data_IF_829523527709
#
_entry.id   IF_829523527709
#
_cell.length_a   1.000
_cell.length_b   1.000
_cell.length_c   1.000
_cell.angle_alpha   90.00
_cell.angle_beta   90.00
_cell.angle_gamma   90.00
#
_symmetry.space_group_name_H-M   'P 1'
#
loop_
_entity.id
_entity.type
_entity.pdbx_description
1 polymer ?
#
# COMPACT_ATOMS: atom_id res chain seq x y z
N UNK A 1 4.60 10.47 -20.04
CA UNK A 1 4.91 9.39 -19.44
C UNK A 1 5.69 9.18 -20.09
N UNK A 2 7.29 9.22 -19.72
CA UNK A 2 8.67 8.14 -19.82
C UNK A 2 8.23 6.71 -20.21
N UNK A 3 8.67 6.37 -21.91
CA UNK A 3 8.45 4.87 -21.88
C UNK A 3 8.57 3.23 -21.33
N UNK A 4 9.52 4.07 -20.50
CA UNK A 4 10.35 3.04 -19.21
C UNK A 4 9.30 3.08 -18.27
N UNK A 5 8.27 3.80 -18.10
CA UNK A 5 7.45 3.99 -17.12
C UNK A 5 7.70 4.25 -15.81
N UNK A 6 8.71 4.94 -15.97
CA UNK A 6 9.38 5.18 -14.15
C UNK A 6 9.07 6.97 -13.59
N UNK A 7 8.60 8.00 -14.81
CA UNK A 7 8.07 8.64 -13.74
C UNK A 7 7.36 9.31 -15.21
N UNK A 8 5.81 10.20 -13.96
CA UNK A 8 5.13 11.35 -14.88
C UNK A 8 6.45 12.80 -15.02
N UNK A 9 6.71 12.97 -16.31
CA UNK A 9 7.53 14.24 -16.26
C UNK A 9 6.98 15.66 -16.97
N UNK A 10 6.61 16.65 -16.15
CA UNK A 10 6.10 17.61 -16.66
C UNK A 10 7.49 18.16 -17.95
N UNK A 11 6.46 18.58 -19.29
CA UNK A 11 7.01 19.27 -20.48
C UNK A 11 7.37 20.78 -20.04
N UNK A 12 8.72 20.76 -19.79
CA UNK A 12 9.11 22.60 -19.80
C UNK A 12 9.36 23.29 -21.24
N UNK A 13 9.78 22.20 -21.98
CA UNK A 13 10.20 22.55 -23.43
C UNK A 13 10.41 21.87 -24.77
N UNK A 14 9.86 22.04 -25.79
CA UNK A 14 9.82 21.27 -26.84
C UNK A 14 11.02 21.86 -27.65
N UNK A 15 11.58 20.31 -28.14
CA UNK A 15 12.55 20.29 -29.42
C UNK A 15 12.34 20.40 -30.27
N UNK A 16 12.20 21.39 -31.87
CA UNK A 16 11.95 21.04 -33.05
C UNK A 16 13.22 21.05 -33.68
N UNK A 17 13.36 19.80 -34.91
CA UNK A 17 14.70 19.59 -35.36
C UNK A 17 14.05 19.88 -36.96
N UNK A 18 14.73 20.38 -38.19
CA UNK A 18 14.53 20.91 -39.25
C UNK A 18 15.33 19.83 -40.25
N UNK A 19 14.48 18.95 -40.85
CA UNK A 19 14.67 18.07 -42.12
C UNK A 19 14.35 18.60 -43.11
N UNK A 20 15.01 18.96 -43.86
CA UNK A 20 14.54 19.69 -45.22
C UNK A 20 14.17 20.89 -44.80
N UNK A 21 12.34 20.51 -45.49
CA UNK A 21 11.63 22.17 -45.43
C UNK A 21 10.85 21.63 -44.38
N UNK A 22 10.68 20.75 -43.71
CA UNK A 22 9.85 20.33 -42.27
C UNK A 22 10.30 20.88 -41.22
N UNK A 23 9.80 21.25 -40.15
CA UNK A 23 9.79 21.17 -38.86
C UNK A 23 8.96 19.67 -38.28
N UNK A 24 9.70 18.94 -37.51
CA UNK A 24 9.67 18.10 -36.78
C UNK A 24 10.08 18.04 -35.72
N UNK A 25 8.72 17.59 -34.58
CA UNK A 25 9.33 17.58 -33.27
C UNK A 25 10.34 16.22 -32.88
N UNK A 26 11.36 16.91 -32.13
CA UNK A 26 12.21 15.69 -32.36
C UNK A 26 12.65 15.40 -30.29
N UNK A 27 11.89 16.19 -29.80
CA UNK A 27 12.04 15.60 -28.08
C UNK A 27 11.46 16.33 -27.42
N UNK A 28 11.44 16.32 -26.17
CA UNK A 28 10.25 17.05 -24.56
C UNK A 28 11.80 17.26 -23.69
N UNK A 29 11.90 18.58 -23.29
CA UNK A 29 12.75 18.71 -22.60
C UNK A 29 12.13 18.54 -21.09
N UNK A 30 12.50 18.23 -20.29
CA UNK A 30 11.76 17.83 -18.63
C UNK A 30 12.54 18.56 -17.82
N UNK A 31 13.54 18.74 -18.46
CA UNK A 31 14.87 19.35 -17.15
C UNK A 31 14.83 20.85 -16.44
N UNK A 32 14.88 21.10 -15.29
CA UNK A 32 14.58 22.34 -14.77
C UNK A 32 15.71 23.12 -15.25
N UNK A 33 16.47 23.27 -16.19
CA UNK A 33 16.84 24.05 -17.31
C UNK A 33 15.22 24.44 -18.17
N UNK A 34 14.91 23.46 -18.81
CA UNK A 34 14.16 23.68 -19.70
C UNK A 34 13.03 24.74 -18.92
N UNK A 35 12.53 24.92 -17.69
CA UNK A 35 11.30 25.77 -16.92
C UNK A 35 12.17 26.70 -16.97
N UNK A 36 13.74 27.28 -16.59
CA UNK A 36 14.47 28.34 -16.48
C UNK A 36 14.24 28.68 -17.88
N UNK A 37 14.47 28.47 -18.88
CA UNK A 37 14.71 28.88 -19.98
C UNK A 37 13.13 29.69 -20.39
N UNK A 38 12.06 28.82 -20.58
CA UNK A 38 10.29 29.34 -20.80
C UNK A 38 10.58 30.82 -19.39
N UNK A 39 10.97 30.56 -18.20
CA UNK A 39 10.98 31.49 -17.36
C UNK A 39 12.06 32.92 -17.75
N UNK A 40 12.73 32.49 -18.79
CA UNK A 40 13.52 34.12 -19.11
C UNK A 40 14.54 34.10 -18.07
N UNK A 41 14.65 33.27 -17.01
CA UNK A 41 15.79 33.06 -16.16
C UNK A 41 17.23 32.36 -16.44
N UNK A 42 17.38 32.14 -17.52
CA UNK A 42 18.60 31.19 -18.09
C UNK A 42 19.70 31.76 -17.32
N UNK A 43 20.32 33.44 -17.28
CA UNK A 43 21.23 34.12 -16.77
C UNK A 43 21.73 33.22 -15.19
N UNK A 44 20.76 33.26 -14.60
CA UNK A 44 20.54 33.02 -13.27
C UNK A 44 20.99 31.85 -12.77
N UNK A 45 20.17 30.56 -13.88
CA UNK A 45 20.39 29.33 -13.47
C UNK A 45 21.94 28.74 -14.23
N UNK A 46 22.83 29.54 -15.17
CA UNK A 46 23.79 29.31 -15.31
C UNK A 46 24.57 29.59 -14.11
N UNK A 47 24.36 30.92 -13.07
CA UNK A 47 25.13 31.12 -11.89
C UNK A 47 25.14 30.12 -10.92
N UNK A 48 23.88 29.35 -10.57
CA UNK A 48 23.94 28.59 -10.02
C UNK A 48 24.78 27.09 -9.86
N UNK A 49 24.27 26.76 -11.28
CA UNK A 49 24.72 25.45 -11.81
C UNK A 49 26.51 25.82 -11.30
N UNK A 50 27.23 26.71 -11.60
CA UNK A 50 28.59 27.11 -11.39
C UNK A 50 28.52 26.70 -10.17
N UNK A 51 28.25 26.83 -9.23
CA UNK A 51 28.30 27.07 -7.60
C UNK A 51 28.16 25.49 -6.92
N UNK A 52 27.32 24.63 -7.80
CA UNK A 52 26.61 23.18 -7.37
C UNK A 52 27.43 22.06 -7.82
N UNK A 53 28.39 22.68 -8.19
CA UNK A 53 29.11 21.12 -9.40
C UNK A 53 28.50 20.11 -9.94
N UNK A 54 27.37 20.00 -10.53
CA UNK A 54 26.20 19.10 -10.53
C UNK A 54 26.53 19.28 -12.52
N UNK A 55 26.96 18.37 -13.13
CA UNK A 55 26.79 18.30 -14.59
C UNK A 55 25.40 18.39 -15.06
N UNK A 56 25.06 19.40 -15.81
CA UNK A 56 23.37 19.11 -16.50
C UNK A 56 23.35 18.39 -17.21
N UNK A 57 22.92 17.10 -16.61
CA UNK A 57 22.45 16.04 -18.30
C UNK A 57 21.30 16.60 -18.69
N UNK A 58 21.13 17.11 -19.54
CA UNK A 58 19.91 17.78 -20.30
C UNK A 58 19.15 16.40 -20.82
N UNK A 59 18.70 16.14 -19.98
CA UNK A 59 17.19 15.09 -20.21
C UNK A 59 16.19 15.65 -21.06
N UNK A 60 16.43 15.26 -21.96
CA UNK A 60 15.91 15.41 -23.22
C UNK A 60 15.52 14.03 -23.60
N UNK A 61 14.26 13.75 -23.38
CA UNK A 61 13.38 12.67 -24.08
C UNK A 61 13.37 12.81 -25.83
N UNK A 62 13.55 12.11 -26.54
CA UNK A 62 13.37 12.06 -27.71
C UNK A 62 11.51 11.56 -27.97
N UNK A 63 11.23 12.23 -28.76
CA UNK A 63 10.15 12.10 -29.06
C UNK A 63 9.17 10.94 -29.55
N UNK A 64 9.87 9.88 -29.71
CA UNK A 64 9.49 8.57 -30.60
C UNK A 64 9.16 8.08 -28.53
N UNK A 65 9.92 8.39 -27.84
CA UNK A 65 9.93 7.95 -26.66
C UNK A 65 8.51 8.76 -25.47
N UNK A 66 8.11 9.56 -25.97
CA UNK A 66 6.71 10.30 -25.30
C UNK A 66 5.40 9.42 -26.02
N UNK A 67 4.87 9.25 -25.39
CA UNK A 67 3.56 8.77 -25.26
C UNK A 67 2.59 9.74 -24.29
N UNK A 68 1.73 10.64 -25.17
CA UNK A 68 0.95 11.87 -24.52
C UNK A 68 -0.84 10.91 -24.17
N UNK A 69 -0.53 11.26 -23.47
CA UNK A 69 -2.39 11.03 -22.52
C UNK A 69 -3.20 11.96 -23.50
N UNK A 70 -3.41 11.26 -24.47
CA UNK A 70 -4.57 12.19 -25.14
C UNK A 70 -6.24 11.31 -25.12
N UNK A 71 -7.23 11.97 -25.09
CA UNK A 71 -8.26 11.78 -24.56
C UNK A 71 -9.24 10.44 -25.76
N UNK A 72 -8.94 10.35 -26.81
CA UNK A 72 -9.47 10.04 -27.83
C UNK A 72 -8.83 8.43 -28.90
N UNK A 73 -7.56 7.82 -27.73
CA UNK A 73 -6.65 7.04 -28.63
C UNK A 73 -6.97 5.85 -27.56
N UNK A 74 -7.98 4.55 -28.22
CA UNK A 74 -8.37 3.44 -26.77
C UNK A 74 -6.89 2.35 -26.86
N UNK A 75 -6.29 2.18 -28.09
CA UNK A 75 -5.08 1.51 -28.24
C UNK A 75 -4.05 2.16 -27.49
N UNK A 76 -3.72 3.43 -27.46
CA UNK A 76 -2.41 3.56 -26.99
C UNK A 76 -3.20 3.51 -24.96
N UNK A 77 -4.48 4.28 -24.59
CA UNK A 77 -4.57 3.44 -23.31
C UNK A 77 -4.34 2.11 -22.65
N UNK A 78 -4.70 0.87 -23.75
CA UNK A 78 -4.22 -0.08 -23.53
C UNK A 78 -3.00 -0.92 -23.10
N UNK A 79 -2.16 0.64 -23.79
CA UNK A 79 -0.72 -0.17 -23.58
C UNK A 79 -0.21 0.50 -22.37
N UNK A 80 -0.49 1.75 -22.13
CA UNK A 80 -0.56 2.21 -20.74
C UNK A 80 -0.90 1.59 -19.73
N UNK A 81 -1.70 0.80 -19.73
CA UNK A 81 -2.93 0.25 -18.96
C UNK A 81 -2.34 -1.17 -18.87
N UNK A 82 -1.51 -1.91 -19.57
CA UNK A 82 -0.90 -2.91 -19.59
C UNK A 82 0.36 -2.88 -18.56
N UNK A 83 0.77 -1.66 -18.94
CA UNK A 83 2.50 -1.33 -18.21
C UNK A 83 2.16 -0.89 -16.67
N UNK A 84 0.83 -0.27 -16.50
CA UNK A 84 0.81 0.21 -15.07
C UNK A 84 0.43 -1.39 -13.76
N UNK A 85 -0.52 -1.82 -14.38
CA UNK A 85 -0.97 -2.95 -14.07
C UNK A 85 0.67 -4.16 -13.04
N UNK A 86 1.68 -3.80 -13.89
CA UNK A 86 2.95 -4.07 -13.70
C UNK A 86 3.34 -3.37 -12.65
N UNK A 87 3.33 -2.03 -12.38
CA UNK A 87 3.93 -1.27 -11.38
C UNK A 87 3.37 -1.70 -10.15
N UNK A 88 5.09 -1.50 -9.13
CA UNK A 88 4.27 -1.43 -7.51
C UNK A 88 3.06 -0.55 -7.33
N UNK A 89 2.24 -1.30 -6.34
CA UNK A 89 1.08 -0.39 -5.91
C UNK A 89 0.97 1.37 -5.86
N UNK A 90 1.83 1.17 -4.96
CA UNK A 90 2.79 2.34 -4.38
C UNK A 90 3.00 3.70 -5.56
N UNK A 91 3.82 2.96 -6.33
CA UNK A 91 3.89 3.96 -7.26
C UNK A 91 3.01 4.21 -8.58
N UNK A 92 1.71 3.74 -8.62
CA UNK A 92 0.47 3.74 -9.31
C UNK A 92 -0.23 4.86 -8.35
N UNK A 93 -0.39 4.77 -7.30
CA UNK A 93 -1.26 5.52 -6.12
C UNK A 93 -0.49 6.43 -6.40
N UNK A 94 0.52 7.28 -6.46
CA UNK A 94 1.51 8.37 -6.65
C UNK A 94 1.25 9.11 -8.04
N UNK A 95 0.95 8.31 -9.25
CA UNK A 95 0.26 8.25 -10.50
C UNK A 95 -0.89 8.93 -10.40
N UNK A 96 -1.94 8.29 -9.95
CA UNK A 96 -3.10 8.61 -9.61
C UNK A 96 -3.30 9.88 -9.10
N UNK A 97 -2.85 9.98 -8.06
CA UNK A 97 -3.06 11.61 -7.29
C UNK A 97 -2.41 12.52 -7.91
N UNK A 98 -1.81 12.58 -9.06
CA UNK A 98 -1.48 13.47 -9.77
C UNK A 98 -2.26 14.05 -11.22
N UNK A 99 -3.00 12.98 -11.46
CA UNK A 99 -4.07 13.05 -12.35
C UNK A 99 -5.30 14.00 -12.35
N UNK A 100 -5.84 14.22 -13.29
CA UNK A 100 -7.31 14.56 -13.12
C UNK A 100 -8.12 13.27 -13.04
N UNK A 101 -9.88 13.59 -12.46
CA UNK A 101 -10.37 12.31 -11.97
C UNK A 101 -10.27 11.12 -13.50
N UNK A 102 -10.92 12.48 -14.45
CA UNK A 102 -11.44 11.62 -15.69
C UNK A 102 -10.30 10.87 -16.07
N UNK A 103 -8.82 11.12 -16.47
CA UNK A 103 -7.62 10.56 -16.42
C UNK A 103 -7.97 8.91 -15.65
N UNK A 104 -7.97 9.11 -14.52
CA UNK A 104 -7.17 8.02 -13.21
C UNK A 104 -8.73 7.57 -13.34
N UNK A 105 -9.68 8.16 -13.45
CA UNK A 105 -10.81 6.79 -13.85
C UNK A 105 -10.47 5.79 -15.22
N UNK A 106 -10.21 6.44 -16.56
CA UNK A 106 -10.38 5.93 -17.99
C UNK A 106 -9.13 4.66 -17.55
N UNK A 107 -7.53 5.04 -16.16
CA UNK A 107 -6.65 4.09 -16.36
C UNK A 107 -7.53 3.33 -15.05
N UNK A 108 -8.13 2.82 -14.58
CA UNK A 108 -8.21 2.05 -13.50
C UNK A 108 -9.86 1.13 -14.01
N UNK A 109 -10.33 1.78 -15.35
CA UNK A 109 -11.27 0.74 -15.72
C UNK A 109 -11.07 -0.38 -16.31
N UNK A 110 -9.56 -1.00 -16.30
CA UNK A 110 -8.74 -2.35 -16.45
C UNK A 110 -8.16 -3.21 -15.71
N UNK A 111 -8.41 -2.78 -13.91
CA UNK A 111 -7.81 -3.26 -13.35
C UNK A 111 -8.71 -4.29 -12.54
N UNK A 112 -8.18 -5.26 -11.96
CA UNK A 112 -8.83 -6.28 -11.35
C UNK A 112 -9.24 -5.87 -10.09
N UNK A 113 -10.10 -6.38 -9.07
CA UNK A 113 -10.88 -6.07 -8.00
C UNK A 113 -9.17 -5.63 -6.68
N UNK A 114 -8.66 -6.47 -6.91
CA UNK A 114 -7.32 -7.10 -6.00
C UNK A 114 -6.40 -5.53 -6.58
N UNK A 115 -5.94 -5.90 -7.55
CA UNK A 115 -4.92 -4.49 -7.82
C UNK A 115 -5.80 -2.88 -7.73
N UNK A 116 -6.87 -3.42 -7.68
CA UNK A 116 -7.31 -1.53 -7.35
C UNK A 116 -7.60 -1.85 -5.71
N UNK A 117 -7.43 -2.48 -4.92
CA UNK A 117 -7.48 -2.42 -3.70
C UNK A 117 -5.96 -2.49 -3.24
N UNK A 118 -4.90 -2.99 -3.81
CA UNK A 118 -3.94 -2.63 -3.33
C UNK A 118 -3.11 -1.37 -3.53
N UNK A 119 -4.14 -0.88 -5.17
CA UNK A 119 -3.13 0.79 -5.13
C UNK A 119 -4.48 1.62 -4.55
N UNK A 120 -5.21 1.51 -4.01
CA UNK A 120 -5.78 2.26 -3.33
C UNK A 120 -5.59 2.33 -1.71
N UNK A 121 -5.02 1.41 -1.14
CA UNK A 121 -4.61 1.62 -0.21
C UNK A 121 -3.28 2.38 0.09
N UNK A 122 -2.32 2.40 -0.96
CA UNK A 122 -1.76 3.29 -0.84
C UNK A 122 -1.74 5.26 -1.65
N UNK A 123 -2.91 4.87 -2.11
CA UNK A 123 -3.58 6.37 -2.20
C UNK A 123 -4.04 7.06 -0.85
N UNK A 124 -4.05 8.71 -1.38
CA UNK A 124 -4.59 9.52 -0.72
C UNK A 124 -5.87 9.63 -0.20
N UNK A 125 -6.92 9.24 1.07
CA UNK A 125 -7.95 9.38 1.27
C UNK A 125 -8.95 9.97 0.17
N UNK A 126 -8.45 11.02 -0.68
CA UNK A 126 -9.31 12.25 -1.69
C UNK A 126 -9.92 11.01 -2.47
N UNK A 127 -8.42 10.39 -2.64
CA UNK A 127 -8.39 9.15 -4.26
C UNK A 127 -8.72 8.34 -3.56
N UNK A 128 -9.18 7.43 -2.35
CA UNK A 128 -9.75 6.77 -2.16
C UNK A 128 -11.04 6.42 -2.25
N UNK A 129 -11.92 8.14 -1.95
CA UNK A 129 -13.09 8.07 -1.58
C UNK A 129 -13.48 8.75 -2.97
N UNK A 130 -13.11 9.39 -4.21
CA UNK A 130 -12.83 9.64 -5.75
C UNK A 130 -13.08 8.10 -6.30
N UNK A 131 -12.32 7.58 -6.20
CA UNK A 131 -12.30 6.07 -6.56
C UNK A 131 -13.63 5.20 -6.25
N UNK A 132 -13.67 4.72 -5.20
CA UNK A 132 -14.72 4.11 -4.76
C UNK A 132 -16.29 4.92 -5.17
N UNK A 133 -15.87 5.98 -4.95
CA UNK A 133 -17.86 6.70 -4.96
C UNK A 133 -18.04 7.00 -6.70
N UNK A 134 -17.42 6.25 -7.93
CA UNK A 134 -17.20 6.09 -8.91
C UNK A 134 -18.00 4.80 -9.88
N UNK A 135 -17.61 3.60 -8.53
CA UNK A 135 -17.50 2.47 -8.89
C UNK A 135 -19.02 2.27 -8.71
N UNK A 136 -19.61 1.01 -9.22
CA UNK A 136 -21.01 0.38 -9.20
C UNK A 136 -20.78 -0.17 -7.38
N UNK A 137 -21.88 -0.05 -6.83
CA UNK A 137 -21.80 -0.26 -5.09
C UNK A 137 -21.02 -1.26 -5.48
N UNK A 138 -21.96 -2.76 -5.75
CA UNK A 138 -21.38 -4.11 -5.68
C UNK A 138 -19.82 -3.91 -5.79
N UNK A 139 -19.11 -3.87 -7.07
CA UNK A 139 -17.94 -3.52 -7.02
C UNK A 139 -17.11 -3.21 -6.44
N UNK A 140 -17.69 -1.78 -5.38
CA UNK A 140 -16.71 -1.37 -4.59
C UNK A 140 -16.88 -1.70 -2.99
N UNK A 141 -17.91 -2.62 -3.02
CA UNK A 141 -17.63 -4.08 -1.88
C UNK A 141 -16.99 -5.04 -2.35
N UNK A 142 -16.84 -5.59 -3.10
CA UNK A 142 -15.99 -6.59 -4.06
C UNK A 142 -14.26 -6.01 -3.63
N UNK A 143 -14.04 -4.53 -3.83
CA UNK A 143 -12.76 -4.18 -3.79
C UNK A 143 -12.06 -4.02 -2.25
N UNK A 144 -13.62 -4.07 -1.28
CA UNK A 144 -13.02 -3.63 -0.10
C UNK A 144 -12.65 -4.65 0.55
N UNK A 145 -13.37 -6.07 -0.04
CA UNK A 145 -13.13 -7.12 0.54
C UNK A 145 -11.49 -7.64 -0.19
N UNK A 146 -10.78 -7.50 -0.72
CA UNK A 146 -10.08 -7.63 -1.58
C UNK A 146 -8.48 -6.49 -0.71
N UNK A 147 -9.54 -5.54 0.40
CA UNK A 147 -7.91 -4.84 0.88
C UNK A 147 -8.18 -5.98 2.55
N UNK A 148 -6.62 -5.55 3.22
CA UNK A 148 -6.56 -5.31 4.12
C UNK A 148 -7.65 -4.90 5.15
N UNK A 149 -8.03 -5.54 6.28
CA UNK A 149 -9.12 -5.18 6.65
C UNK A 149 -9.43 -3.96 7.54
N UNK A 150 -8.38 -3.80 8.25
CA UNK A 150 -8.12 -2.02 9.02
C UNK A 150 -7.86 -1.00 7.89
N UNK A 151 -7.39 -1.13 6.64
CA UNK A 151 -7.62 -0.02 5.55
C UNK A 151 -8.83 0.25 4.97
N UNK A 152 -9.42 -1.07 5.06
CA UNK A 152 -11.16 -1.16 4.43
C UNK A 152 -11.98 -0.46 5.70
N UNK A 153 -11.60 -0.59 6.52
CA UNK A 153 -11.90 -0.11 7.97
C UNK A 153 -12.05 1.58 7.89
N UNK A 154 -10.76 2.14 7.66
CA UNK A 154 -10.42 3.58 7.79
C UNK A 154 -10.73 4.23 6.82
N UNK A 155 -11.05 3.30 5.23
CA UNK A 155 -11.76 4.09 3.95
C UNK A 155 -13.28 3.91 4.76
N UNK A 156 -13.94 3.47 5.56
CA UNK A 156 -15.17 3.39 5.56
C UNK A 156 -15.60 4.35 6.55
N UNK A 157 -14.95 4.14 7.57
CA UNK A 157 -14.31 5.58 8.95
C UNK A 157 -14.77 6.99 7.95
N UNK A 158 -14.26 7.13 7.23
CA UNK A 158 -14.04 8.49 6.48
C UNK A 158 -15.00 8.97 5.87
N UNK A 159 -15.95 7.74 5.30
CA UNK A 159 -17.23 8.01 4.53
C UNK A 159 -17.98 8.81 4.85
N UNK A 160 -19.66 8.98 4.64
CA UNK A 160 -20.57 9.07 4.95
C UNK A 160 -21.37 7.90 5.96
N UNK A 161 -22.24 7.58 6.53
CA UNK A 161 -22.80 6.85 7.27
C UNK A 161 -23.50 5.82 6.43
N UNK A 162 -24.24 6.39 5.77
CA UNK A 162 -25.36 5.87 4.71
C UNK A 162 -24.47 4.99 3.50
N UNK A 163 -23.59 5.61 3.40
CA UNK A 163 -22.30 4.95 2.13
C UNK A 163 -21.91 3.66 2.79
N UNK A 164 -20.89 4.28 3.85
CA UNK A 164 -20.29 2.90 4.47
C UNK A 164 -21.46 1.64 4.91
N UNK A 165 -22.72 2.07 5.48
CA UNK A 165 -23.57 0.93 5.46
C UNK A 165 -23.89 0.18 4.12
N UNK A 166 -24.31 0.74 3.31
CA UNK A 166 -24.38 0.32 2.04
C UNK A 166 -23.26 -0.53 1.96
N UNK A 167 -22.71 0.12 1.40
CA UNK A 167 -20.98 -0.76 1.52
C UNK A 167 -21.11 -2.31 2.22
N UNK A 168 -21.02 -1.72 3.64
CA UNK A 168 -20.83 -3.57 4.68
C UNK A 168 -21.78 -4.10 4.36
N UNK A 169 -22.91 -3.69 3.86
CA UNK A 169 -24.23 -4.33 3.77
C UNK A 169 -23.95 -5.75 2.49
N UNK A 170 -23.46 -5.24 1.38
CA UNK A 170 -23.16 -5.79 0.14
C UNK A 170 -21.64 -6.67 -0.20
N UNK A 171 -20.81 -6.37 1.48
CA UNK A 171 -19.87 -6.98 1.67
C UNK A 171 -20.25 -8.65 1.99
N UNK A 172 -19.20 -9.97 1.70
CA UNK A 172 -19.44 -11.17 2.28
C UNK A 172 -19.17 -11.08 3.63
N UNK A 173 -20.25 -11.83 4.54
CA UNK A 173 -20.33 -12.18 5.96
C UNK A 173 -19.55 -12.07 6.53
N UNK A 174 -18.32 -12.69 6.13
CA UNK A 174 -17.18 -12.99 7.06
C UNK A 174 -16.02 -11.56 7.28
N UNK A 175 -16.25 -10.92 5.94
CA UNK A 175 -15.79 -9.76 5.65
C UNK A 175 -15.73 -8.36 6.40
N UNK A 176 -17.43 -8.83 6.03
CA UNK A 176 -18.31 -7.40 6.92
C UNK A 176 -17.75 -7.45 8.41
N UNK A 177 -18.15 -8.50 9.00
CA UNK A 177 -18.03 -8.99 10.10
C UNK A 177 -16.45 -8.26 10.81
N UNK A 178 -15.72 -8.76 9.86
CA UNK A 178 -14.05 -8.26 10.53
C UNK A 178 -13.99 -6.89 10.46
N UNK A 179 -14.59 -6.06 9.10
CA UNK A 179 -14.57 -4.73 9.33
C UNK A 179 -15.22 -3.88 10.59
N UNK A 180 -16.35 -4.18 10.59
CA UNK A 180 -17.42 -3.82 11.71
C UNK A 180 -16.95 -4.00 13.17
N UNK A 181 -16.16 -4.94 13.46
CA UNK A 181 -14.80 -5.58 14.65
C UNK A 181 -14.04 -4.20 14.70
N UNK A 182 -13.58 -4.04 13.69
CA UNK A 182 -12.42 -2.83 13.32
C UNK A 182 -12.93 -1.18 13.96
N UNK A 183 -14.24 -1.09 13.29
CA UNK A 183 -14.79 0.12 13.13
C UNK A 183 -15.59 0.67 14.47
N UNK A 184 -15.26 -0.38 15.19
CA UNK A 184 -15.78 -0.44 16.72
C UNK A 184 -14.79 0.40 17.82
N UNK A 185 -13.57 -0.05 17.41
CA UNK A 185 -12.44 0.80 18.31
C UNK A 185 -12.06 1.95 17.46
N UNK A 186 -11.65 3.32 18.54
CA UNK A 186 -10.82 4.07 18.20
C UNK A 186 -9.67 3.93 17.28
N UNK A 187 -9.86 4.73 16.43
CA UNK A 187 -8.75 5.00 15.32
C UNK A 187 -7.54 5.38 15.62
N UNK A 188 -6.82 6.11 16.81
CA UNK A 188 -5.85 6.28 17.31
C UNK A 188 -5.30 5.15 18.43
N UNK A 189 -6.24 3.81 18.50
CA UNK A 189 -5.54 2.75 19.20
C UNK A 189 -5.38 1.45 18.32
N UNK A 190 -4.60 0.51 18.91
CA UNK A 190 -4.03 -0.46 18.30
C UNK A 190 -5.01 -1.51 17.97
N UNK A 191 -6.16 -1.17 18.67
CA UNK A 191 -7.67 -1.87 17.90
C UNK A 191 -7.69 -1.41 16.65
N UNK A 192 -7.99 -0.02 16.47
CA UNK A 192 -8.10 0.60 15.29
C UNK A 192 -6.82 0.97 14.05
N UNK A 193 -5.80 -0.01 14.65
CA UNK A 193 -4.54 0.41 13.31
C UNK A 193 -4.40 -1.51 13.59
N UNK A 194 -5.41 -2.30 13.74
CA UNK A 194 -4.57 -3.84 13.60
C UNK A 194 -5.54 -4.43 12.62
N UNK A 195 -4.86 -5.52 11.91
CA UNK A 195 -5.48 -6.15 10.75
C UNK A 195 -6.18 -7.63 11.81
N UNK A 196 -6.67 -8.23 11.23
CA UNK A 196 -7.79 -9.38 11.67
C UNK A 196 -6.93 -10.79 11.19
N UNK A 197 -6.78 -10.20 9.90
CA UNK A 197 -5.39 -11.44 9.06
C UNK A 197 -4.30 -11.31 9.73
N UNK A 198 -4.20 -12.72 10.04
CA UNK A 198 -2.28 -13.11 10.86
C UNK A 198 -2.35 -14.94 10.48
N UNK A 199 -1.73 -15.20 10.24
CA UNK A 199 -0.90 -16.83 10.10
C UNK A 199 -1.07 -17.06 11.73
N UNK A 200 -2.23 -18.12 12.29
CA UNK A 200 -1.63 -18.76 13.25
C UNK A 200 -1.97 -20.67 13.32
N UNK A 201 -1.73 -21.19 14.51
CA UNK A 201 -1.98 -22.82 13.98
C UNK A 201 -2.22 -22.91 15.72
N UNK A 202 -2.86 -24.06 15.69
CA UNK A 202 -3.03 -24.86 17.06
C UNK A 202 -1.87 -25.39 17.87
N UNK A 203 -2.05 -25.20 19.15
CA UNK A 203 -0.63 -25.12 20.24
C UNK A 203 -0.67 -26.83 19.92
N UNK A 204 -1.65 -28.03 20.18
CA UNK A 204 -1.38 -28.77 20.11
C UNK A 204 -0.67 -29.42 19.10
N UNK A 205 0.24 -28.55 18.29
CA UNK A 205 0.95 -29.38 16.93
C UNK A 205 1.97 -29.70 16.63
N UNK A 206 2.73 -30.41 16.15
CA UNK A 206 4.37 -30.82 16.34
C UNK A 206 4.98 -29.58 15.07
N UNK A 207 5.69 -29.12 15.11
CA UNK A 207 6.46 -28.70 14.18
C UNK A 207 5.96 -28.74 12.87
N UNK A 208 6.08 -30.24 12.31
CA UNK A 208 5.36 -30.46 10.92
C UNK A 208 4.09 -30.62 10.81
N UNK A 209 3.26 -30.69 11.53
CA UNK A 209 2.02 -29.78 11.78
C UNK A 209 1.33 -28.85 11.00
N UNK A 210 2.21 -27.79 11.90
CA UNK A 210 2.30 -26.25 11.92
C UNK A 210 2.28 -25.89 10.77
N UNK A 211 3.65 -26.67 10.12
CA UNK A 211 4.02 -26.27 8.50
C UNK A 211 2.91 -27.05 7.89
N UNK A 212 2.48 -27.89 7.55
CA UNK A 212 1.57 -28.25 7.12
C UNK A 212 0.29 -27.72 7.21
N UNK A 213 0.28 -27.29 8.09
CA UNK A 213 -1.46 -26.44 7.71
C UNK A 213 -1.13 -25.31 7.81
N UNK A 214 -0.20 -24.34 7.95
CA UNK A 214 0.31 -22.85 7.33
C UNK A 214 -0.14 -22.96 5.74
N UNK A 215 0.69 -24.17 5.26
CA UNK A 215 0.32 -24.45 3.50
C UNK A 215 -0.79 -24.75 2.96
N UNK A 216 -1.92 -24.66 3.89
CA UNK A 216 -2.86 -25.25 3.04
C UNK A 216 -4.14 -24.26 3.90
N UNK A 217 -3.80 -23.43 4.97
CA UNK A 217 -4.66 -22.53 5.52
C UNK A 217 -4.86 -21.16 4.62
N UNK A 218 -5.86 -20.35 4.33
CA UNK A 218 -6.20 -19.53 3.51
C UNK A 218 -5.79 -18.53 4.17
N UNK A 219 -6.06 -18.10 5.64
CA UNK A 219 -5.38 -17.04 6.49
C UNK A 219 -3.78 -17.00 6.03
N UNK A 220 -3.17 -18.09 6.06
CA UNK A 220 -1.54 -17.97 6.20
C UNK A 220 -1.24 -17.76 4.84
N UNK A 221 -1.48 -17.67 3.89
CA UNK A 221 -1.70 -17.71 2.25
C UNK A 221 -1.91 -15.73 1.74
N UNK A 222 -3.09 -15.80 2.35
CA UNK A 222 -3.16 -14.20 2.50
C UNK A 222 -2.08 -12.95 3.15
N UNK A 223 -1.93 -13.70 4.14
CA UNK A 223 -0.78 -12.39 5.47
C UNK A 223 0.46 -12.52 4.45
N UNK A 224 -0.23 -11.45 3.76
CA UNK A 224 1.79 -10.93 2.86
C UNK A 224 2.70 -10.72 3.76
N UNK A 225 2.66 -10.34 4.70
CA UNK A 225 3.70 -10.19 6.27
C UNK A 225 3.78 -11.61 6.92
N UNK A 226 3.94 -12.69 7.02
CA UNK A 226 3.42 -13.98 7.55
C UNK A 226 5.57 -14.16 8.35
N UNK A 227 5.58 -12.88 8.58
CA UNK A 227 6.87 -13.01 9.98
C UNK A 227 6.88 -13.67 11.07
N UNK A 228 6.01 -13.78 11.76
CA UNK A 228 5.44 -14.92 13.06
C UNK A 228 4.22 -15.48 12.72
N UNK A 229 3.99 -16.55 13.46
CA UNK A 229 3.20 -17.58 13.56
C UNK A 229 2.72 -17.84 15.22
N UNK A 230 1.17 -17.25 15.12
CA UNK A 230 0.53 -16.94 16.34
C UNK A 230 -0.11 -18.53 16.76
N UNK A 231 -0.04 -18.92 18.16
CA UNK A 231 -0.28 -20.24 18.19
C UNK A 231 -1.24 -19.89 19.28
N UNK A 232 -2.26 -20.45 18.71
CA UNK A 232 -3.61 -19.91 19.70
C UNK A 232 -4.33 -21.64 20.37
N UNK A 233 -5.10 -21.57 21.57
CA UNK A 233 -6.12 -22.95 22.11
C UNK A 233 -6.90 -23.10 21.16
N UNK A 234 -8.13 -23.80 21.40
CA UNK A 234 -9.32 -24.13 21.65
C UNK A 234 -10.15 -22.72 21.65
N UNK A 235 -9.52 -22.17 22.18
CA UNK A 235 -10.81 -21.06 22.69
C UNK A 235 -10.04 -19.51 22.00
N UNK A 236 -9.16 -19.78 20.90
CA UNK A 236 -8.43 -18.96 20.36
C UNK A 236 -7.69 -17.68 21.30
N UNK A 237 -7.12 -18.25 22.66
CA UNK A 237 -6.76 -17.90 23.53
C UNK A 237 -4.77 -17.98 22.90
N UNK A 238 -4.34 -16.50 22.79
CA UNK A 238 -2.82 -17.05 22.71
C UNK A 238 -2.11 -17.52 23.81
N UNK A 239 -1.41 -18.84 23.26
CA UNK A 239 -0.56 -19.23 24.12
C UNK A 239 0.97 -18.86 23.75
N UNK A 240 1.11 -18.38 22.50
CA UNK A 240 2.68 -17.67 22.48
C UNK A 240 3.18 -17.44 20.90
N UNK A 241 3.85 -16.82 20.84
CA UNK A 241 4.86 -16.64 19.20
C UNK A 241 5.84 -16.99 18.72
N UNK A 242 6.20 -17.44 17.39
CA UNK A 242 7.14 -18.65 16.90
C UNK A 242 6.98 -17.69 15.19
N UNK A 243 8.57 -16.83 15.08
CA UNK A 243 9.15 -16.35 14.11
C UNK A 243 8.69 -17.77 12.93
N UNK A 244 8.49 -17.16 12.12
CA UNK A 244 8.67 -18.08 10.86
C UNK A 244 10.13 -18.87 10.40
N UNK A 245 11.10 -18.13 10.73
CA UNK A 245 12.25 -18.87 10.47
C UNK A 245 12.53 -19.61 11.71
N UNK A 246 12.30 -19.28 13.25
CA UNK A 246 12.79 -20.14 13.89
C UNK A 246 11.69 -21.26 13.70
N UNK A 247 10.27 -21.65 13.35
CA UNK A 247 9.17 -23.08 12.83
C UNK A 247 9.89 -23.44 11.40
N UNK A 248 10.69 -22.60 10.30
CA UNK A 248 10.85 -23.83 9.56
C UNK A 248 12.65 -24.51 10.04
N UNK A 249 13.10 -23.76 10.94
CA UNK A 249 14.51 -24.32 11.16
C UNK A 249 14.04 -25.54 12.56
N UNK A 250 13.51 -25.35 12.82
CA UNK A 250 12.72 -26.36 14.15
C UNK A 250 13.10 -28.17 13.71
N UNK A 251 12.95 -28.69 14.60
CA UNK A 251 13.03 -29.91 14.00
C UNK A 251 11.67 -30.41 14.01
N UNK A 252 10.73 -31.27 13.18
CA UNK A 252 9.74 -31.66 12.32
C UNK A 252 8.86 -32.27 13.72
N UNK A 253 9.57 -33.37 14.15
CA UNK A 253 9.71 -34.07 15.46
C UNK A 253 9.07 -33.40 16.75
N UNK A 254 9.39 -33.28 16.91
CA UNK A 254 9.02 -31.95 18.33
C UNK A 254 7.83 -31.44 18.32
N UNK A 255 7.18 -31.27 19.44
CA UNK A 255 6.10 -30.67 19.62
C UNK A 255 6.25 -28.82 19.57
N UNK A 256 5.16 -28.13 19.34
CA UNK A 256 5.94 -26.60 18.78
C UNK A 256 5.95 -26.30 20.15
N UNK A 257 5.24 -26.48 21.67
CA UNK A 257 5.18 -26.13 22.69
C UNK A 257 6.86 -26.06 23.15
N UNK A 258 7.71 -26.19 22.64
CA UNK A 258 9.63 -26.29 22.93
C UNK A 258 9.42 -24.53 22.11
N UNK A 259 9.39 -23.79 21.26
CA UNK A 259 9.82 -22.77 19.94
C UNK A 259 8.80 -22.13 19.61
N UNK A 260 8.00 -22.07 20.54
CA UNK A 260 7.12 -20.53 20.66
C UNK A 260 7.70 -19.84 22.05
N UNK A 261 7.58 -18.82 21.96
CA UNK A 261 7.68 -17.15 23.05
C UNK A 261 6.67 -16.92 23.53
N UNK A 262 6.21 -17.97 25.08
CA UNK A 262 5.31 -17.95 25.85
C UNK A 262 4.31 -16.45 26.39
N UNK A 263 5.77 -15.88 26.80
CA UNK A 263 6.22 -14.40 27.25
C UNK A 263 6.01 -13.31 26.00
N UNK A 264 5.82 -13.33 24.77
CA UNK A 264 5.83 -12.50 23.62
C UNK A 264 5.12 -11.04 24.27
N UNK A 265 5.59 -9.97 23.69
CA UNK A 265 5.25 -8.85 23.97
C UNK A 265 3.84 -8.88 23.16
N UNK A 266 2.91 -7.87 23.92
CA UNK A 266 1.49 -7.93 23.17
C UNK A 266 0.79 -6.49 23.69
N UNK A 267 -0.47 -5.92 22.83
CA UNK A 267 -0.88 -4.94 23.50
C UNK A 267 -2.78 -5.44 23.81
N UNK A 268 -3.40 -4.47 24.39
CA UNK A 268 -4.93 -4.52 24.72
C UNK A 268 -5.12 -3.46 22.99
N UNK A 269 -6.84 -3.78 23.01
CA UNK A 269 -7.25 -3.06 21.82
C UNK A 269 -7.24 -1.30 22.04
N UNK A 270 -7.02 -0.85 23.26
CA UNK A 270 -7.05 0.48 23.46
C UNK A 270 -5.83 0.91 24.26
N UNK A 271 -4.79 -0.02 23.92
CA UNK A 271 -3.75 0.70 23.86
C UNK A 271 -3.48 1.85 22.71
N UNK A 272 -2.85 2.75 23.10
CA UNK A 272 -2.69 3.81 21.77
C UNK A 272 -1.61 3.80 21.03
N UNK A 273 -2.26 4.46 19.80
CA UNK A 273 -0.81 3.57 18.21
C UNK A 273 0.34 4.40 18.51
N UNK A 274 0.51 5.10 19.43
CA UNK A 274 2.06 5.47 19.56
C UNK A 274 3.04 4.93 20.87
N UNK A 275 2.11 4.42 21.81
CA UNK A 275 2.79 3.22 22.68
C UNK A 275 3.25 1.90 21.69
N UNK A 276 1.98 1.72 20.96
CA UNK A 276 2.50 0.37 19.46
C UNK A 276 3.55 0.68 18.86
N UNK A 277 3.61 1.61 18.13
CA UNK A 277 5.08 2.08 17.98
C UNK A 277 6.59 1.86 18.31
N UNK A 278 6.04 2.39 19.60
CA UNK A 278 7.41 2.87 21.04
C UNK A 278 7.69 1.00 20.93
N UNK A 279 7.08 -0.20 21.15
CA UNK A 279 7.20 -1.21 21.29
C UNK A 279 7.71 -1.39 20.16
N UNK A 280 7.05 -1.61 19.05
CA UNK A 280 7.33 -2.29 17.73
C UNK A 280 8.48 -1.96 17.28
N UNK A 281 8.99 -0.58 18.15
CA UNK A 281 10.71 -0.01 17.81
C UNK A 281 11.56 -0.34 18.83
N UNK A 282 11.02 -0.36 19.93
CA UNK A 282 12.09 -0.47 21.26
C UNK A 282 12.72 -2.40 20.93
N UNK A 283 11.44 -3.41 20.50
CA UNK A 283 12.36 -4.34 20.88
C UNK A 283 12.03 -5.28 19.09
N UNK A 284 12.37 -4.27 18.24
CA UNK A 284 12.60 -4.48 16.80
C UNK A 284 11.63 -5.83 16.39
N UNK A 285 10.16 -5.63 16.49
CA UNK A 285 9.66 -6.40 16.49
C UNK A 285 8.42 -5.75 14.70
N UNK A 286 7.97 -7.34 13.99
CA UNK A 286 7.76 -6.86 12.37
C UNK A 286 6.27 -6.83 13.04
N UNK A 287 5.34 -7.53 13.73
CA UNK A 287 4.14 -7.20 14.34
C UNK A 287 4.25 -7.61 15.89
N UNK A 288 2.98 -6.52 16.48
CA UNK A 288 2.84 -6.77 18.11
C UNK A 288 1.05 -7.50 17.87
N UNK A 289 0.92 -8.59 18.52
CA UNK A 289 -0.38 -9.43 18.90
C UNK A 289 -1.28 -8.25 19.59
N UNK A 290 -2.43 -8.23 19.30
CA UNK A 290 -3.72 -7.63 20.08
C UNK A 290 -4.40 -8.57 20.57
N UNK A 291 -4.60 -8.65 21.99
CA UNK A 291 -5.35 -9.25 23.20
C UNK A 291 -6.31 -8.87 23.79
N UNK A 292 -7.73 -9.59 23.91
CA UNK A 292 -8.80 -9.01 24.96
C UNK A 292 -7.85 -8.94 25.95
N UNK A 293 -7.56 -7.84 26.99
CA UNK A 293 -7.21 -8.03 28.46
C UNK A 293 -7.68 -9.09 29.67
N UNK A 294 -9.32 -9.51 29.82
CA UNK A 294 -9.31 -10.38 30.44
C UNK A 294 -9.27 -11.67 29.89
N UNK A 295 -9.45 -12.22 28.90
CA UNK A 295 -9.58 -13.71 28.21
C UNK A 295 -8.51 -14.03 27.45
N UNK A 296 -7.29 -13.08 27.37
CA UNK A 296 -6.28 -13.37 26.43
C UNK A 296 -6.28 -14.10 24.69
N UNK A 297 -8.07 -13.83 24.43
CA UNK A 297 -8.67 -14.09 23.04
C UNK A 297 -7.82 -12.89 22.19
N UNK A 298 -6.98 -13.82 21.00
CA UNK A 298 -6.90 -13.22 20.19
C UNK A 298 -7.46 -12.33 19.17
N UNK A 299 -7.36 -11.13 18.70
CA UNK A 299 -8.03 -9.53 18.30
C UNK A 299 -8.11 -9.79 16.87
N UNK A 300 -6.50 -9.68 16.54
CA UNK A 300 -5.47 -8.91 15.69
C UNK A 300 -4.17 -8.79 15.25
N UNK A 301 -3.63 -8.26 14.94
CA UNK A 301 -2.20 -7.98 14.75
C UNK A 301 -2.12 -6.29 14.46
N UNK A 302 -0.77 -5.60 15.27
CA UNK A 302 -0.89 -4.05 14.74
C UNK A 302 0.67 -4.86 13.75
N UNK A 303 0.93 -4.52 12.74
CA UNK A 303 2.04 -4.58 11.53
C UNK A 303 3.19 -3.35 11.89
N UNK A 304 4.82 -3.65 11.61
CA UNK A 304 5.14 -2.76 11.51
C UNK A 304 5.29 -1.54 10.59
N UNK A 305 4.67 -1.47 9.69
CA UNK A 305 4.55 -0.55 8.64
C UNK A 305 3.05 0.47 9.04
N UNK A 306 2.05 -0.13 10.03
CA UNK A 306 1.02 0.85 10.41
C UNK A 306 1.34 1.36 11.52
N UNK A 307 2.45 0.74 12.26
CA UNK A 307 2.79 1.66 13.61
C UNK A 307 4.09 2.50 13.21
N UNK A 308 4.55 2.66 11.89
CA UNK A 308 5.64 3.19 11.94
C UNK A 308 4.84 4.70 11.10
N UNK A 309 3.33 4.14 10.76
CA UNK A 309 2.90 5.08 9.54
C UNK A 309 2.13 6.17 10.86
N UNK A 310 2.28 5.34 12.07
CA UNK A 310 1.37 6.87 13.21
C UNK A 310 2.31 7.58 13.35
N UNK A 311 3.37 7.70 13.43
CA UNK A 311 4.89 8.13 13.87
C UNK A 311 5.39 9.14 12.76
N UNK A 312 4.89 8.48 11.44
CA UNK A 312 5.27 9.67 10.49
C UNK A 312 4.49 11.00 10.48
N UNK A 313 5.10 12.02 10.22
CA UNK A 313 4.67 13.46 10.11
C UNK A 313 4.13 13.24 8.60
N UNK A 314 2.93 13.40 8.58
CA UNK A 314 2.03 13.52 6.80
C UNK A 314 2.49 14.47 5.75
N UNK A 315 3.73 15.51 6.23
CA UNK A 315 4.34 16.03 5.48
C UNK A 315 5.08 15.36 4.59
N UNK A 316 5.97 14.09 5.63
CA UNK A 316 6.96 12.65 4.89
C UNK A 316 6.45 11.65 4.04
N UNK A 317 4.94 11.53 4.45
CA UNK A 317 4.62 10.42 3.37
C UNK A 317 4.02 10.94 2.20
N UNK A 318 3.85 12.46 1.58
CA UNK A 318 3.81 13.10 0.68
C UNK A 318 5.70 13.72 0.20
N UNK A 319 6.24 13.13 0.65
CA UNK A 319 7.88 13.94 0.35
C UNK A 319 9.07 12.97 0.30
N UNK A 320 8.74 11.86 0.76
CA UNK A 320 9.86 10.63 0.57
C UNK A 320 10.05 10.53 -0.92
N UNK A 321 11.02 10.68 -1.81
CA UNK A 321 10.86 10.01 -3.04
C UNK A 321 10.92 8.54 -2.39
N UNK A 322 10.27 8.02 -2.54
CA UNK A 322 9.88 5.89 -2.60
C UNK A 322 11.56 5.80 -3.53
N UNK A 323 12.33 5.42 -2.44
CA UNK A 323 13.75 4.88 -3.19
C UNK A 323 13.44 3.72 -3.92
N UNK A 324 13.35 2.87 -4.56
CA UNK A 324 13.80 1.73 -5.20
C UNK A 324 14.67 1.15 -5.65
#
# INVERSE_FOLDING_TARGET
VDTEGRRLVRVNDLQIGRKGDIFLLTGVDASTNGLLRRLGLEKVGRGIAKLVNKEDQTHVIPWEFVASIEHDDPLRLSVAQSRLVQMPPADIAAILDNLDHNTSKALLQGFSDEQLADTLEEASNEMQQTVLSHLHPERAADVLEEMDPDEAADILASMDNTTSEQLLTLMEDEDEEDVRKLLAYPEDSSGGIMTTEYAWVPDQYSVAQALEYLRSSEDAIEDEFMYYVYILDSEERLKGVVSLRDLVTAPLDKPLSNWFDEDAIKVNPLTPQDECAYLVAKYDLMAIPVVDPESNVMLGIVTVDDAIDTVLPTAWKKKLPRFS
#
